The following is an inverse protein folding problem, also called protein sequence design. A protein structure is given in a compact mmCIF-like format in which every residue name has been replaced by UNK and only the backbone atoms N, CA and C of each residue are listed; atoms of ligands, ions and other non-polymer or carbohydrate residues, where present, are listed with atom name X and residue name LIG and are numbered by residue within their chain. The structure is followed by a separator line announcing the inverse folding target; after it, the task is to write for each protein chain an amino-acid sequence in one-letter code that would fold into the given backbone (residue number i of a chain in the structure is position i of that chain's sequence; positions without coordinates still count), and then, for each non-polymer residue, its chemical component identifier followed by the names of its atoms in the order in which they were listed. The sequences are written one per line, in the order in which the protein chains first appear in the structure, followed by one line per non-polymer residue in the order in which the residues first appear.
data_IF_452532154498
#
_entry.id   IF_452532154498
#
_cell.length_a   1.000
_cell.length_b   1.000
_cell.length_c   1.000
_cell.angle_alpha   90.00
_cell.angle_beta   90.00
_cell.angle_gamma   90.00
#
_symmetry.space_group_name_H-M   'P 1'
#
loop_
_entity.id
_entity.type
_entity.pdbx_description
1 polymer ?
#
# COMPACT_ATOMS: atom_id res chain seq x y z
N UNK A 1 9.65 25.80 -18.22
CA UNK A 1 10.58 25.93 -18.88
C UNK A 1 11.66 25.65 -18.37
N UNK A 2 12.71 24.41 -18.55
CA UNK A 2 14.13 24.58 -17.60
C UNK A 2 14.84 25.66 -18.06
N UNK A 3 15.57 26.09 -17.22
CA UNK A 3 17.12 27.02 -17.59
C UNK A 3 17.93 26.42 -16.83
N UNK A 4 19.23 26.48 -17.02
CA UNK A 4 20.65 26.48 -16.54
C UNK A 4 21.12 24.87 -16.37
N UNK A 5 20.46 24.31 -17.93
CA UNK A 5 20.88 22.83 -16.89
C UNK A 5 22.53 22.62 -17.80
N UNK A 6 23.22 21.95 -17.04
CA UNK A 6 24.57 21.40 -17.61
C UNK A 6 24.29 21.22 -19.09
N UNK A 7 26.10 21.29 -19.83
CA UNK A 7 26.48 21.07 -21.00
C UNK A 7 26.50 19.89 -21.15
N UNK A 8 25.97 19.08 -21.76
CA UNK A 8 26.35 17.36 -22.16
C UNK A 8 25.09 16.74 -22.05
N UNK A 9 25.41 15.28 -21.84
CA UNK A 9 24.09 14.53 -22.01
C UNK A 9 23.24 14.75 -20.82
N UNK A 10 21.90 15.02 -21.08
CA UNK A 10 20.96 15.26 -20.07
C UNK A 10 20.18 14.12 -19.96
N UNK A 11 19.07 13.53 -18.84
CA UNK A 11 17.75 13.16 -19.10
C UNK A 11 16.84 13.82 -18.44
N UNK A 12 16.01 13.73 -19.75
CA UNK A 12 14.25 14.88 -19.51
C UNK A 12 13.69 13.44 -19.27
N UNK A 13 12.91 13.68 -17.83
CA UNK A 13 11.85 12.76 -17.57
C UNK A 13 10.15 13.41 -17.63
N UNK A 14 9.30 13.29 -18.35
CA UNK A 14 8.49 13.97 -17.89
C UNK A 14 7.25 12.93 -17.56
N UNK A 15 6.69 13.55 -16.44
CA UNK A 15 5.87 12.83 -15.48
C UNK A 15 4.52 13.40 -15.80
N UNK A 16 3.08 12.77 -15.88
CA UNK A 16 1.98 13.50 -15.60
C UNK A 16 0.55 12.08 -14.88
N UNK A 17 -0.24 12.84 -14.69
CA UNK A 17 -0.77 11.96 -13.90
C UNK A 17 -2.07 11.35 -14.61
N UNK A 18 -2.14 10.08 -15.10
CA UNK A 18 -2.83 9.09 -16.05
C UNK A 18 -1.88 9.02 -17.27
N UNK A 19 -0.63 9.02 -16.92
CA UNK A 19 0.09 9.18 -18.69
C UNK A 19 1.73 8.14 -18.07
N UNK A 20 1.89 7.11 -19.04
CA UNK A 20 3.19 6.98 -19.07
C UNK A 20 4.39 7.79 -18.68
N UNK A 21 5.08 7.59 -17.83
CA UNK A 21 6.69 8.62 -17.96
C UNK A 21 7.08 8.75 -19.22
N UNK A 22 7.35 9.55 -19.65
CA UNK A 22 8.66 9.79 -20.78
C UNK A 22 9.89 10.02 -20.50
N UNK A 23 11.01 9.18 -21.42
CA UNK A 23 12.47 9.98 -20.93
C UNK A 23 12.76 9.94 -22.16
N UNK A 24 13.53 10.66 -22.18
CA UNK A 24 14.58 10.88 -23.67
C UNK A 24 15.92 11.98 -22.89
N UNK A 25 16.63 11.32 -23.92
CA UNK A 25 18.34 11.75 -23.40
C UNK A 25 18.43 12.95 -24.39
N UNK A 26 18.99 14.16 -24.03
CA UNK A 26 18.89 15.06 -24.63
C UNK A 26 20.23 15.98 -24.84
N UNK A 27 20.99 16.26 -26.14
CA UNK A 27 22.24 17.15 -25.68
C UNK A 27 21.91 18.21 -25.69
N UNK A 28 22.78 18.87 -24.49
CA UNK A 28 22.93 20.51 -24.02
C UNK A 28 23.66 20.91 -24.83
N UNK A 29 23.86 22.21 -25.24
CA UNK A 29 24.54 22.95 -25.73
C UNK A 29 24.73 24.44 -24.88
N UNK A 30 25.98 25.25 -24.52
CA UNK A 30 25.89 26.42 -24.22
C UNK A 30 24.84 27.37 -24.99
N UNK A 31 24.23 28.52 -24.09
CA UNK A 31 23.69 29.52 -25.35
C UNK A 31 22.89 28.93 -26.09
N UNK A 32 22.01 27.68 -26.13
CA UNK A 32 20.71 26.75 -27.15
C UNK A 32 20.09 26.71 -26.56
N UNK A 33 18.81 26.38 -27.07
CA UNK A 33 17.62 26.19 -26.74
C UNK A 33 17.16 25.42 -27.71
N UNK A 34 17.00 23.94 -26.96
CA UNK A 34 15.80 22.67 -27.38
C UNK A 34 14.42 22.82 -27.08
N UNK A 35 13.78 23.07 -28.04
CA UNK A 35 12.38 22.58 -27.50
C UNK A 35 11.91 21.14 -28.01
N UNK A 36 11.60 20.66 -26.46
CA UNK A 36 10.86 19.07 -27.02
C UNK A 36 9.67 19.20 -26.78
N UNK A 37 8.86 18.79 -28.34
CA UNK A 37 7.62 18.50 -27.90
C UNK A 37 7.10 16.89 -27.46
N UNK A 38 6.86 16.27 -26.19
CA UNK A 38 6.23 15.29 -25.74
C UNK A 38 5.30 15.02 -26.35
N UNK A 39 4.58 14.13 -26.61
CA UNK A 39 3.47 13.15 -26.14
C UNK A 39 3.17 11.88 -25.60
N UNK A 40 2.49 12.50 -24.72
CA UNK A 40 2.47 11.22 -23.70
C UNK A 40 1.42 9.95 -23.68
N UNK A 41 1.72 8.84 -24.02
CA UNK A 41 0.77 7.64 -24.07
C UNK A 41 -0.28 7.78 -22.21
N UNK A 42 -1.55 7.77 -22.96
CA UNK A 42 -2.23 7.08 -21.48
C UNK A 42 -1.60 5.86 -20.95
N UNK A 43 -1.47 6.10 -19.47
CA UNK A 43 -1.11 4.98 -18.77
C UNK A 43 -2.58 4.20 -18.48
N UNK A 44 -2.38 3.27 -18.86
CA UNK A 44 -3.70 1.85 -19.18
C UNK A 44 -3.09 0.86 -18.42
N UNK A 45 -2.02 0.96 -17.43
CA UNK A 45 -1.78 0.39 -16.10
C UNK A 45 -2.45 -0.77 -15.82
N UNK A 46 -3.76 -0.06 -15.48
CA UNK A 46 -4.88 -0.33 -14.64
C UNK A 46 -5.32 -1.83 -15.15
N UNK A 47 -5.30 -2.08 -16.36
CA UNK A 47 -5.84 -3.55 -16.60
C UNK A 47 -4.54 -4.84 -17.01
N UNK A 48 -3.11 -3.98 -17.35
CA UNK A 48 -2.11 -4.94 -17.30
C UNK A 48 -1.30 -5.12 -16.25
N UNK A 49 -2.10 -4.95 -15.00
CA UNK A 49 -2.07 -5.21 -13.35
C UNK A 49 -1.81 -6.67 -13.17
N UNK A 50 -0.47 -7.04 -12.88
CA UNK A 50 -0.44 -8.72 -12.60
C UNK A 50 -1.04 -9.20 -11.06
N UNK A 51 -2.02 -10.21 -10.73
CA UNK A 51 -2.98 -10.37 -9.62
C UNK A 51 -2.27 -11.57 -9.42
N UNK A 52 -2.34 -12.22 -8.10
CA UNK A 52 -2.37 -13.60 -7.44
C UNK A 52 -3.78 -14.18 -6.89
N UNK A 53 -4.57 -13.23 -6.36
CA UNK A 53 -5.15 -13.93 -5.52
C UNK A 53 -6.59 -14.48 -6.30
N UNK A 54 -6.66 -14.35 -7.54
CA UNK A 54 -7.47 -14.68 -8.16
C UNK A 54 -7.55 -16.20 -8.25
N UNK A 55 -6.22 -17.15 -8.19
CA UNK A 55 -6.02 -18.38 -8.70
C UNK A 55 -4.54 -19.02 -7.86
N UNK A 56 -4.04 -18.19 -6.95
CA UNK A 56 -2.65 -18.71 -6.63
C UNK A 56 -1.64 -18.18 -7.08
N UNK A 57 -1.66 -17.97 -8.89
CA UNK A 57 -0.72 -18.03 -10.01
C UNK A 57 -0.45 -16.65 -10.32
N UNK A 58 0.37 -16.54 -10.41
CA UNK A 58 0.24 -14.87 -11.23
C UNK A 58 -0.27 -14.92 -12.80
N UNK A 59 -1.39 -13.93 -12.96
CA UNK A 59 -2.46 -13.90 -14.08
C UNK A 59 -2.74 -12.10 -14.44
N UNK A 60 -2.45 -11.61 -15.34
CA UNK A 60 -3.05 -10.25 -15.55
C UNK A 60 -4.88 -10.25 -15.03
N UNK A 61 -4.60 -8.93 -14.39
CA UNK A 61 -5.92 -8.58 -13.81
C UNK A 61 -6.85 -8.96 -14.86
N UNK A 62 -6.98 -8.48 -16.20
CA UNK A 62 -8.32 -8.42 -17.26
C UNK A 62 -8.28 -10.27 -17.61
N UNK A 63 -7.64 -10.83 -16.89
CA UNK A 63 -7.84 -12.31 -17.31
C UNK A 63 -8.06 -13.23 -16.29
N UNK A 64 -8.41 -12.63 -15.00
CA UNK A 64 -8.60 -12.72 -13.72
C UNK A 64 -9.75 -13.67 -14.02
N UNK A 65 -10.60 -15.27 -13.51
CA UNK A 65 -12.00 -15.08 -13.71
C UNK A 65 -12.51 -14.19 -12.42
N UNK A 66 -12.19 -13.87 -11.42
CA UNK A 66 -13.01 -13.10 -10.67
C UNK A 66 -12.57 -11.87 -10.30
N UNK A 67 -13.62 -10.92 -9.88
CA UNK A 67 -12.93 -9.19 -9.96
C UNK A 67 -12.07 -8.93 -8.86
N UNK A 68 -10.58 -8.94 -9.13
CA UNK A 68 -9.95 -8.41 -8.08
C UNK A 68 -9.55 -7.15 -8.09
N UNK A 69 -10.38 -6.29 -6.88
CA UNK A 69 -10.36 -5.01 -6.70
C UNK A 69 -8.19 -4.61 -5.99
N UNK A 70 -7.59 -3.47 -6.82
CA UNK A 70 -6.30 -3.81 -6.17
C UNK A 70 -6.17 -2.11 -5.25
N UNK A 71 -5.52 -2.03 -4.43
CA UNK A 71 -5.13 -0.89 -3.70
C UNK A 71 -3.46 -0.74 -3.48
N UNK A 72 -3.35 0.26 -4.49
CA UNK A 72 -1.91 0.92 -4.45
C UNK A 72 -0.93 1.25 -3.25
N UNK A 73 -0.04 1.54 -3.36
CA UNK A 73 0.68 1.81 -2.29
C UNK A 73 0.75 3.67 -2.26
N UNK A 74 0.24 4.26 -3.61
CA UNK A 74 -0.29 5.49 -4.21
C UNK A 74 -1.20 6.08 -3.22
N UNK A 75 -2.71 5.18 -3.50
CA UNK A 75 -3.09 5.56 -2.50
C UNK A 75 -3.13 5.57 -0.93
N UNK A 76 -2.74 4.91 -0.45
CA UNK A 76 -1.61 4.86 0.87
C UNK A 76 -1.31 5.93 1.25
N UNK A 77 -0.48 6.22 0.76
CA UNK A 77 0.00 7.37 0.32
C UNK A 77 -0.59 8.77 0.38
N UNK A 78 -1.38 9.13 -0.33
CA UNK A 78 -2.33 10.57 -0.73
C UNK A 78 -2.54 10.38 0.50
N UNK A 79 -3.49 9.52 1.11
CA UNK A 79 -4.39 9.32 1.56
C UNK A 79 -3.60 9.06 3.52
N UNK A 80 -2.74 9.23 3.06
CA UNK A 80 -1.63 9.20 5.19
C UNK A 80 -2.05 8.52 5.91
N UNK A 81 -2.53 7.43 4.96
CA UNK A 81 -2.70 5.87 5.51
C UNK A 81 -1.42 5.78 6.57
N UNK A 82 -1.56 5.23 8.14
CA UNK A 82 -0.07 4.99 9.18
C UNK A 82 -0.80 3.54 9.07
N UNK A 83 -1.66 3.05 8.70
CA UNK A 83 -1.80 1.58 8.69
C UNK A 83 -2.95 0.73 7.64
N UNK A 84 -3.02 -0.65 7.11
CA UNK A 84 -3.44 -0.77 6.31
C UNK A 84 -5.33 -0.71 6.12
N UNK A 85 -5.81 -0.76 7.28
CA UNK A 85 -6.85 -1.07 8.14
C UNK A 85 -7.39 0.72 7.78
N UNK A 86 -6.85 1.30 7.62
CA UNK A 86 -7.04 3.06 7.43
C UNK A 86 -7.42 2.97 5.98
N UNK A 87 -6.34 2.13 4.84
CA UNK A 87 -6.12 2.27 3.77
C UNK A 87 -7.47 1.63 2.89
N UNK A 88 -7.93 0.59 3.85
CA UNK A 88 -8.67 -0.39 3.07
C UNK A 88 -10.62 0.08 3.01
N UNK A 89 -10.71 1.60 4.27
CA UNK A 89 -11.65 1.84 4.21
C UNK A 89 -12.00 2.77 2.70
N UNK A 90 -10.69 2.74 1.66
CA UNK A 90 -11.52 3.60 0.91
C UNK A 90 -11.41 2.21 -0.39
N UNK A 91 -11.56 1.44 -0.46
CA UNK A 91 -12.01 0.19 -0.61
C UNK A 91 -13.57 0.32 -1.17
N UNK A 92 -14.26 0.38 -2.52
CA UNK A 92 -15.46 -0.10 -2.25
C UNK A 92 -15.63 -1.33 -2.07
N UNK A 93 -16.97 -1.82 -1.22
CA UNK A 93 -17.75 -2.64 -0.31
C UNK A 93 -17.05 -3.49 0.92
N UNK A 94 -15.50 -2.73 0.74
CA UNK A 94 -15.04 -3.17 2.25
C UNK A 94 -15.16 -2.13 3.32
N UNK A 95 -15.21 -2.19 4.17
CA UNK A 95 -15.53 -1.63 5.88
C UNK A 95 -14.45 -2.11 6.92
N UNK A 96 -14.22 -0.89 7.19
CA UNK A 96 -12.66 -1.53 8.72
C UNK A 96 -13.11 -0.91 10.05
N UNK A 97 -14.07 -1.80 11.34
CA UNK A 97 -14.84 -1.53 12.47
C UNK A 97 -13.88 -1.21 13.34
N UNK A 98 -13.67 -0.61 13.97
CA UNK A 98 -13.23 -0.41 15.44
C UNK A 98 -14.05 -0.53 16.39
N UNK A 99 -14.01 -1.75 16.89
CA UNK A 99 -15.06 -1.87 17.99
C UNK A 99 -14.67 -1.67 19.15
N UNK A 100 -12.89 -1.61 19.60
CA UNK A 100 -12.87 -1.06 20.78
C UNK A 100 -11.60 -0.46 20.57
N UNK A 101 -11.14 0.65 20.59
CA UNK A 101 -10.39 1.43 20.57
C UNK A 101 -8.78 1.57 21.30
N UNK A 102 -9.33 1.06 22.15
CA UNK A 102 -8.56 0.84 23.74
C UNK A 102 -7.72 -0.78 23.58
N UNK A 103 -8.44 -1.51 22.87
CA UNK A 103 -8.27 -2.90 22.62
C UNK A 103 -7.25 -3.21 21.67
N UNK A 104 -7.10 -2.01 20.48
CA UNK A 104 -6.95 -2.59 19.05
C UNK A 104 -7.82 -3.75 18.66
N UNK A 105 -8.99 -3.39 18.64
CA UNK A 105 -9.97 -4.43 17.70
C UNK A 105 -10.39 -4.08 16.61
N UNK A 106 -9.77 -4.31 15.56
CA UNK A 106 -10.23 -3.91 14.26
C UNK A 106 -10.58 -5.21 13.47
N UNK A 107 -11.80 -4.88 12.75
CA UNK A 107 -12.22 -6.16 11.81
C UNK A 107 -12.68 -5.18 10.46
N UNK A 108 -11.96 -6.13 9.37
CA UNK A 108 -12.54 -5.65 8.30
C UNK A 108 -13.87 -7.09 7.60
N UNK A 109 -14.52 -5.65 7.16
CA UNK A 109 -15.67 -6.37 6.74
C UNK A 109 -15.49 -6.12 5.40
N UNK A 110 -16.26 -7.96 4.90
CA UNK A 110 -16.51 -7.37 2.99
C UNK A 110 -17.98 -7.78 2.41
N UNK A 111 -18.38 -6.61 2.10
CA UNK A 111 -19.99 -6.96 1.59
C UNK A 111 -20.84 -6.45 2.82
N UNK A 112 -20.30 -6.42 3.96
CA UNK A 112 -21.12 -6.68 5.31
C UNK A 112 -20.99 -7.18 6.18
N UNK A 113 -20.63 -8.57 5.72
CA UNK A 113 -20.53 -9.77 6.28
C UNK A 113 -19.08 -9.77 7.51
N UNK A 114 -19.39 -10.65 8.65
CA UNK A 114 -18.28 -10.81 9.77
C UNK A 114 -16.68 -10.47 9.54
N UNK A 115 -16.12 -10.15 10.22
CA UNK A 115 -14.49 -10.01 9.60
C UNK A 115 -13.86 -11.43 9.71
N UNK A 116 -14.43 -12.26 10.60
CA UNK A 116 -14.52 -14.11 10.37
C UNK A 116 -14.97 -14.55 9.48
N UNK A 117 -15.49 -13.78 8.55
CA UNK A 117 -15.55 -14.36 6.61
C UNK A 117 -14.65 -13.63 6.10
N UNK A 118 -13.81 -13.08 6.49
CA UNK A 118 -13.12 -12.01 6.00
C UNK A 118 -11.89 -12.61 5.99
N UNK A 119 -10.63 -13.53 4.81
CA UNK A 119 -9.70 -14.32 4.95
C UNK A 119 -8.56 -13.22 4.73
N UNK A 120 -7.67 -13.11 5.72
CA UNK A 120 -6.48 -12.14 5.49
C UNK A 120 -5.13 -12.98 4.80
N UNK A 121 -4.51 -12.55 4.16
CA UNK A 121 -3.37 -13.47 3.59
C UNK A 121 -2.24 -12.52 3.57
N UNK A 122 -1.07 -12.95 3.28
CA UNK A 122 0.33 -12.29 3.46
C UNK A 122 1.30 -13.07 2.49
N UNK A 123 1.05 -12.56 1.45
CA UNK A 123 1.92 -12.86 -0.30
C UNK A 123 1.35 -14.46 -0.55
N UNK A 124 0.03 -14.47 -0.38
CA UNK A 124 -1.34 -15.46 -0.38
C UNK A 124 -0.98 -16.37 0.41
N UNK A 125 -0.57 -16.49 1.82
CA UNK A 125 -0.51 -16.90 2.88
C UNK A 125 -1.41 -16.54 3.69
N UNK A 126 -2.20 -17.55 4.29
CA UNK A 126 -3.31 -17.27 5.23
C UNK A 126 -2.20 -16.72 6.24
N UNK A 127 -2.88 -15.77 6.94
CA UNK A 127 -1.83 -14.98 8.51
C UNK A 127 -3.14 -16.42 9.58
N UNK A 128 -2.69 -16.72 10.18
CA UNK A 128 -3.38 -17.74 11.16
C UNK A 128 -3.86 -16.75 12.46
N UNK A 129 -4.77 -17.39 12.45
CA UNK A 129 -5.40 -17.41 13.78
C UNK A 129 -6.95 -16.82 13.35
N UNK A 130 -8.21 -16.57 14.18
CA UNK A 130 -9.29 -15.93 14.40
C UNK A 130 -9.27 -14.60 15.37
N UNK A 131 -8.08 -14.61 16.31
CA UNK A 131 -7.58 -13.69 16.94
C UNK A 131 -6.81 -12.97 15.83
N UNK A 132 -5.96 -12.96 15.31
CA UNK A 132 -5.27 -11.80 14.24
C UNK A 132 -5.92 -11.79 13.15
N UNK A 133 -7.00 -12.37 12.79
CA UNK A 133 -7.82 -11.32 11.73
C UNK A 133 -8.72 -10.11 12.28
N UNK A 134 -8.03 -9.85 13.66
CA UNK A 134 -8.82 -9.15 14.25
C UNK A 134 -8.16 -8.29 14.97
N UNK A 135 -7.10 -8.85 16.19
CA UNK A 135 -5.92 -7.83 16.58
C UNK A 135 -5.14 -7.62 15.67
N UNK A 136 -4.32 -8.04 14.74
CA UNK A 136 -3.40 -8.13 14.41
C UNK A 136 -3.27 -6.79 13.13
N UNK A 137 -4.17 -6.78 12.81
CA UNK A 137 -4.24 -5.81 11.15
C UNK A 137 -3.51 -4.31 11.73
N UNK A 138 -4.18 -3.92 12.53
CA UNK A 138 -2.99 -2.56 12.73
C UNK A 138 -2.17 -2.49 13.05
N UNK A 139 -1.39 -3.82 13.30
CA UNK A 139 -0.27 -4.22 13.14
C UNK A 139 1.03 -4.13 12.05
N UNK A 140 0.16 -4.32 11.03
CA UNK A 140 0.30 -4.42 9.52
C UNK A 140 1.31 -2.90 9.00
N UNK A 141 2.20 -2.43 9.01
CA UNK A 141 2.30 -1.02 8.83
C UNK A 141 2.21 -1.28 6.92
N UNK A 142 1.92 -0.07 6.80
CA UNK A 142 1.36 0.63 5.18
C UNK A 142 3.19 0.76 4.28
N UNK A 143 3.75 0.65 5.01
CA UNK A 143 5.48 0.71 4.12
C UNK A 143 5.63 -0.53 3.61
N UNK A 144 5.50 -1.86 4.51
CA UNK A 144 5.88 -2.96 3.89
C UNK A 144 5.05 -3.78 2.41
N UNK A 145 3.72 -2.85 2.51
CA UNK A 145 2.76 -3.10 1.35
C UNK A 145 3.32 -2.30 0.33
N UNK A 146 3.59 -3.70 -1.19
CA UNK A 146 3.60 -3.49 -2.30
C UNK A 146 2.43 -2.77 -2.90
N UNK A 147 1.28 -3.67 -2.37
CA UNK A 147 -0.02 -3.25 -2.87
C UNK A 147 -0.85 -4.53 -2.29
N UNK A 148 -2.52 -3.96 -2.25
CA UNK A 148 -3.13 -5.32 -1.65
C UNK A 148 -4.40 -5.36 -2.80
N UNK A 149 -4.67 -7.22 -2.95
CA UNK A 149 -5.69 -7.26 -3.75
C UNK A 149 -6.97 -7.71 -2.74
N UNK A 150 -8.33 -7.24 -2.94
CA UNK A 150 -9.40 -7.76 -2.51
C UNK A 150 -9.99 -8.71 -3.88
N UNK A 151 -10.35 -9.82 -3.07
CA UNK A 151 -10.97 -10.54 -3.95
C UNK A 151 -12.41 -10.50 -3.40
N UNK A 152 -13.53 -10.15 -3.76
CA UNK A 152 -14.56 -10.29 -3.35
C UNK A 152 -15.88 -11.05 -3.21
N UNK A 153 -16.49 -12.67 -2.06
CA UNK A 153 -17.22 -13.67 -2.76
C UNK A 153 -16.03 -14.79 -2.59
N UNK A 154 -16.47 -15.68 -2.84
CA UNK A 154 -15.89 -17.02 -3.55
C UNK A 154 -15.16 -17.21 -3.29
N UNK A 155 -14.08 -17.21 -2.60
CA UNK A 155 -12.90 -17.39 -2.31
C UNK A 155 -12.23 -18.22 -1.27
N UNK A 156 -13.84 -19.53 -0.77
CA UNK A 156 -13.92 -20.64 0.14
C UNK A 156 -12.70 -21.67 -0.89
N UNK A 157 -12.87 -21.82 -1.95
CA UNK A 157 -12.40 -23.09 -2.74
C UNK A 157 -11.16 -23.01 -2.63
N UNK A 158 -10.14 -21.67 -2.81
CA UNK A 158 -9.26 -21.42 -2.41
C UNK A 158 -8.07 -21.26 -1.76
N UNK A 159 -9.28 -20.23 -0.33
CA UNK A 159 -7.98 -20.21 0.76
C UNK A 159 -8.86 -20.45 1.58
N UNK A 160 -9.88 -21.16 2.13
CA UNK A 160 -10.51 -22.03 2.92
C UNK A 160 -11.96 -21.37 3.51
N UNK A 161 -12.53 -22.09 4.62
CA UNK A 161 -13.73 -21.71 4.66
C UNK A 161 -14.12 -20.10 5.33
N UNK A 162 -13.04 -19.31 6.07
CA UNK A 162 -12.92 -18.04 6.45
C UNK A 162 -13.03 -16.88 5.39
N UNK A 163 -12.77 -17.76 3.72
CA UNK A 163 -13.18 -17.03 3.05
C UNK A 163 -14.30 -16.73 2.02
N UNK A 164 -15.61 -16.97 3.12
CA UNK A 164 -16.79 -16.91 2.30
C UNK A 164 -17.45 -15.56 1.99
N UNK A 165 -16.66 -14.14 2.86
CA UNK A 165 -17.08 -12.77 2.56
C UNK A 165 -15.99 -12.41 1.12
N UNK A 166 -14.84 -13.01 1.06
CA UNK A 166 -14.10 -12.93 0.43
C UNK A 166 -12.17 -13.06 1.08
N UNK A 167 -11.31 -12.61 0.76
CA UNK A 167 -9.87 -12.35 0.88
C UNK A 167 -9.39 -10.82 0.43
N UNK A 168 -8.95 -10.81 1.15
CA UNK A 168 -7.46 -9.73 1.47
C UNK A 168 -6.21 -9.76 1.40
N UNK A 169 -5.56 -10.29 0.62
CA UNK A 169 -4.25 -10.64 -0.07
C UNK A 169 -3.30 -9.21 0.34
N UNK A 170 -2.54 -9.28 0.75
CA UNK A 170 -1.03 -8.20 1.92
C UNK A 170 -0.10 -8.69 0.37
N UNK A 171 0.50 -7.95 -0.38
CA UNK A 171 1.48 -8.26 -0.93
C UNK A 171 2.77 -7.44 -0.90
N UNK A 172 3.82 -7.98 -0.03
CA UNK A 172 4.78 -7.17 0.24
C UNK A 172 5.86 -6.72 -0.50
N UNK A 173 6.63 -5.39 -0.45
CA UNK A 173 7.62 -5.05 -1.64
C UNK A 173 8.48 -5.96 -1.48
N UNK A 174 8.93 -6.05 -2.89
CA UNK A 174 10.40 -7.00 -3.23
C UNK A 174 11.64 -6.01 -3.55
N UNK A 175 12.78 -6.51 -2.83
CA UNK A 175 14.02 -5.65 -3.00
C UNK A 175 14.37 -5.54 -4.56
N UNK A 176 14.36 -4.41 -5.05
CA UNK A 176 14.57 -3.79 -6.08
C UNK A 176 15.75 -3.30 -6.77
N UNK A 177 15.71 -2.49 -5.84
CA UNK A 177 17.77 -1.08 -5.44
C UNK A 177 17.61 -1.43 -3.78
N UNK A 178 18.68 -0.72 -4.49
CA UNK A 178 19.02 -0.22 -2.85
C UNK A 178 18.93 1.24 -2.45
N UNK A 179 18.03 0.67 -1.32
CA UNK A 179 17.48 2.15 -0.27
C UNK A 179 17.61 2.15 0.72
N UNK A 180 17.19 3.00 1.29
CA UNK A 180 16.73 3.55 2.81
C UNK A 180 16.13 4.48 3.14
N UNK A 181 15.01 4.01 3.64
CA UNK A 181 13.72 5.47 4.21
C UNK A 181 13.54 5.01 5.73
N UNK A 182 13.47 6.00 6.41
CA UNK A 182 12.43 6.45 7.47
C UNK A 182 12.17 7.41 7.44
N UNK A 183 9.81 6.91 8.16
CA UNK A 183 9.48 8.44 8.16
C UNK A 183 8.90 8.50 9.70
N UNK A 184 8.63 9.77 9.71
CA UNK A 184 8.08 9.89 11.51
C UNK A 184 6.25 10.51 11.23
N UNK A 185 5.40 10.16 12.05
CA UNK A 185 4.09 10.53 11.65
C UNK A 185 3.77 10.97 13.18
N UNK A 186 3.11 11.91 13.09
CA UNK A 186 2.26 12.28 14.79
C UNK A 186 1.45 12.56 14.49
N UNK A 187 -0.02 11.63 14.94
CA UNK A 187 -1.43 12.50 14.80
C UNK A 187 -1.79 12.79 16.11
N UNK A 188 -2.37 14.50 16.19
CA UNK A 188 -3.00 14.43 17.25
C UNK A 188 -4.51 14.56 17.03
N UNK A 189 -5.17 14.37 18.46
CA UNK A 189 -6.44 14.79 18.67
C UNK A 189 -6.59 16.02 19.77
N UNK A 190 -7.12 16.98 19.33
CA UNK A 190 -7.06 17.81 20.14
C UNK A 190 -8.77 18.85 21.26
N UNK A 191 -9.58 17.57 20.67
CA UNK A 191 -11.11 17.56 21.59
C UNK A 191 -10.71 17.45 22.61
N UNK A 192 -10.70 17.96 24.25
CA UNK A 192 -10.54 17.52 25.42
C UNK A 192 -9.39 17.04 26.17
N UNK A 193 -8.65 16.12 25.85
CA UNK A 193 -7.37 16.08 26.12
C UNK A 193 -6.42 15.75 25.24
N UNK A 194 -5.09 16.40 25.08
CA UNK A 194 -3.97 16.30 24.06
C UNK A 194 -3.75 14.84 23.84
N UNK A 195 -4.07 14.02 23.27
CA UNK A 195 -3.28 12.38 23.03
C UNK A 195 -3.06 12.61 21.28
N UNK A 196 -1.56 12.22 21.67
CA UNK A 196 -1.04 12.07 20.04
C UNK A 196 -0.33 10.58 19.85
N UNK A 197 -0.68 10.10 18.70
CA UNK A 197 -0.43 8.67 18.31
C UNK A 197 1.38 9.21 17.29
N UNK A 198 2.33 8.36 17.72
CA UNK A 198 3.87 8.46 17.16
C UNK A 198 4.20 7.10 16.92
N UNK A 199 4.24 7.36 15.04
CA UNK A 199 4.57 6.06 14.38
C UNK A 199 5.71 6.38 14.11
N UNK A 200 6.39 5.90 14.06
CA UNK A 200 8.35 5.52 13.10
C UNK A 200 8.36 4.39 12.42
N UNK A 201 8.33 4.39 11.08
CA UNK A 201 8.99 3.07 10.45
C UNK A 201 10.21 3.57 9.46
N UNK A 202 10.66 2.15 9.29
CA UNK A 202 11.98 2.03 8.34
C UNK A 202 12.12 1.19 7.68
N UNK A 203 12.72 1.22 6.61
CA UNK A 203 12.67 0.23 5.94
C UNK A 203 14.38 0.33 5.38
N UNK A 204 14.87 -0.63 4.46
CA UNK A 204 16.02 -1.01 4.17
C UNK A 204 15.75 -2.20 3.13
N UNK A 205 16.40 -1.94 1.98
CA UNK A 205 16.34 -2.42 0.71
C UNK A 205 18.02 -2.63 0.41
N UNK A 206 18.11 -4.45 0.27
CA UNK A 206 19.93 -4.04 -0.31
C UNK A 206 19.63 -5.20 -1.60
N UNK A 207 20.12 -5.11 -2.59
CA UNK A 207 19.82 -6.05 -4.00
C UNK A 207 21.32 -5.88 -4.08
N UNK A 208 22.18 -7.55 -4.35
CA UNK A 208 23.00 -7.78 -4.70
C UNK A 208 23.74 -7.26 -6.52
N UNK A 209 24.55 -7.06 -6.94
CA UNK A 209 25.35 -6.18 -8.15
C UNK A 209 24.47 -6.63 -8.78
N UNK A 210 23.96 -8.18 -9.24
CA UNK A 210 23.76 -9.21 -10.04
C UNK A 210 22.22 -9.35 -9.95
N UNK A 211 21.26 -8.31 -9.22
CA UNK A 211 20.02 -8.70 -8.89
C UNK A 211 19.40 -10.18 -8.94
N UNK A 212 20.54 -10.84 -8.10
CA UNK A 212 20.37 -12.33 -8.08
C UNK A 212 19.42 -12.24 -6.39
N UNK A 213 19.93 -11.73 -5.71
CA UNK A 213 19.28 -11.74 -4.39
C UNK A 213 19.08 -10.57 -4.06
N UNK A 214 18.07 -10.31 -2.82
CA UNK A 214 18.09 -9.05 -2.43
C UNK A 214 17.63 -9.60 -0.95
N UNK A 215 17.86 -8.33 -0.15
CA UNK A 215 17.53 -8.67 1.04
C UNK A 215 16.08 -7.48 1.73
N UNK A 216 15.19 -7.31 2.18
CA UNK A 216 14.16 -6.28 2.19
C UNK A 216 13.78 -6.52 4.05
N UNK A 217 14.23 -5.10 4.71
CA UNK A 217 14.15 -5.12 5.87
C UNK A 217 13.21 -3.92 6.14
N UNK A 218 11.71 -4.65 7.19
CA UNK A 218 11.18 -3.20 7.61
C UNK A 218 10.44 -3.33 9.12
N UNK A 219 10.31 -2.07 9.16
CA UNK A 219 10.45 -1.92 11.26
C UNK A 219 9.03 -0.55 11.36
N UNK A 220 8.60 -1.09 12.57
CA UNK A 220 7.59 -0.15 13.00
C UNK A 220 7.72 0.14 14.41
N UNK A 221 7.97 1.13 15.09
CA UNK A 221 7.11 1.23 16.14
C UNK A 221 6.11 2.42 16.13
N UNK A 222 5.31 1.93 17.25
CA UNK A 222 4.13 2.91 17.09
C UNK A 222 3.79 3.05 18.71
N UNK A 223 3.26 4.19 19.19
CA UNK A 223 2.66 4.67 20.45
C UNK A 223 1.53 5.85 20.21
N UNK A 224 0.55 5.28 21.03
CA UNK A 224 -0.99 5.94 20.80
C UNK A 224 -0.95 5.96 22.24
N UNK A 225 -1.01 7.28 22.78
CA UNK A 225 -1.75 8.17 23.84
C UNK A 225 -2.99 7.60 24.26
N UNK A 226 -3.82 7.28 25.21
CA UNK A 226 -4.78 6.87 25.85
C UNK A 226 -5.77 8.64 25.40
N UNK A 227 -7.19 8.43 24.82
CA UNK A 227 -7.38 9.63 24.50
C UNK A 227 -8.49 9.85 25.46
N UNK A 228 -8.88 10.15 26.50
CA UNK A 228 -9.93 10.73 26.81
C UNK A 228 -10.49 11.76 27.24
N UNK A 229 -11.78 11.98 26.45
CA UNK A 229 -12.57 13.08 25.71
C UNK A 229 -12.94 13.94 27.26
N UNK A 230 -13.43 13.43 27.67
CA UNK A 230 -14.29 13.92 28.90
C UNK A 230 -13.26 14.53 30.43
N UNK A 231 -12.08 13.68 30.56
CA UNK A 231 -11.04 13.82 31.40
C UNK A 231 -11.46 13.08 32.69
N UNK A 232 -12.37 12.08 32.70
CA UNK A 232 -12.83 11.65 33.74
C UNK A 232 -11.70 9.98 34.12
N UNK A 233 -10.76 10.23 33.62
CA UNK A 233 -9.32 9.12 33.29
C UNK A 233 -9.63 7.62 32.84
N UNK A 234 -11.01 7.70 32.26
CA UNK A 234 -11.30 6.36 31.78
C UNK A 234 -11.09 6.18 30.04
#
# INVERSE_FOLDING_TARGET
MLRNLPVGKVIVEVRSAGYRAYKQEVTTQKNNTHELNVMLKPDDIALDEVVVSANRSQTLRRESPVVVNVLDTKLLESTHSTTLVQGLNFQPGVRTEDNCTNCGFSQVRINGLDGHYSQILIDSRPVFTALQGVYGLEQIPSNMVQRVEIVRGGGSALFGASAIGGTINIITKEPSENSADVAHTITGATNGSTAFDNNTTGNLSVVTTNNRAGFYLYGQSRHRAAYDRDGDGY
#
